data_IF_398564185897
#
_entry.id   IF_398564185897
#
_cell.length_a   1.000
_cell.length_b   1.000
_cell.length_c   1.000
_cell.angle_alpha   90.00
_cell.angle_beta   90.00
_cell.angle_gamma   90.00
#
_symmetry.space_group_name_H-M   'P 1'
#
loop_
_entity.id
_entity.type
_entity.pdbx_description
1 polymer ?
#
# COMPACT_ATOMS: atom_id res chain seq x y z
N UNK A 1 64.28 28.16 -1.65
CA UNK A 1 65.71 27.25 -1.87
C UNK A 1 66.13 26.42 -0.93
N UNK A 2 66.25 25.30 -1.09
CA UNK A 2 67.20 23.88 -1.05
C UNK A 2 66.27 23.18 0.23
N UNK A 3 65.89 21.78 0.33
CA UNK A 3 66.56 20.67 -0.56
C UNK A 3 65.92 19.51 0.05
N UNK A 4 65.62 18.84 -1.00
CA UNK A 4 64.77 17.80 -1.35
C UNK A 4 65.28 16.48 -0.58
N UNK A 5 64.41 15.08 -0.49
CA UNK A 5 64.33 14.16 0.33
C UNK A 5 65.21 13.20 0.00
N UNK A 6 65.42 11.81 0.13
CA UNK A 6 64.72 11.02 -0.08
C UNK A 6 64.46 9.07 1.11
N UNK A 7 63.88 8.47 0.60
CA UNK A 7 63.41 6.91 0.82
C UNK A 7 63.62 6.39 2.10
N UNK A 8 63.19 4.95 2.79
CA UNK A 8 62.79 3.89 2.31
C UNK A 8 61.70 3.67 2.87
N UNK A 9 61.37 2.86 1.56
CA UNK A 9 60.62 1.20 1.22
C UNK A 9 60.39 0.55 3.00
N UNK A 10 59.31 0.26 2.38
CA UNK A 10 58.57 -1.30 2.97
C UNK A 10 57.53 -1.29 2.27
N UNK A 11 57.90 -2.37 0.97
CA UNK A 11 57.40 -3.30 0.27
C UNK A 11 56.87 -4.57 0.74
N UNK A 12 55.85 -5.25 0.80
CA UNK A 12 55.53 -6.38 1.08
C UNK A 12 54.01 -6.52 0.88
N UNK A 13 53.63 -7.01 -0.45
CA UNK A 13 53.28 -8.05 -1.08
C UNK A 13 51.93 -8.87 -0.37
N UNK A 14 50.62 -8.74 -0.89
CA UNK A 14 50.33 -10.25 -1.88
C UNK A 14 49.17 -10.82 -0.15
N UNK A 15 48.08 -10.70 -0.30
CA UNK A 15 47.28 -12.09 -0.68
C UNK A 15 45.65 -11.87 -0.78
N UNK A 16 44.86 -12.22 -2.20
CA UNK A 16 43.61 -12.59 -2.37
C UNK A 16 43.15 -14.00 -1.35
N UNK A 17 42.08 -14.22 -1.35
CA UNK A 17 41.14 -15.21 -1.66
C UNK A 17 40.01 -15.02 -2.74
N UNK A 18 39.97 -15.47 -3.86
CA UNK A 18 38.72 -15.78 -4.19
C UNK A 18 38.11 -17.42 -3.42
N UNK A 19 36.91 -17.28 -2.93
CA UNK A 19 35.91 -18.69 -3.01
C UNK A 19 35.18 -18.88 -1.83
N UNK A 20 33.80 -18.50 -1.76
CA UNK A 20 32.85 -19.69 -1.40
C UNK A 20 31.51 -19.37 -2.07
N UNK A 21 31.42 -19.70 -3.30
CA UNK A 21 29.50 -19.66 -3.38
C UNK A 21 29.04 -20.43 -2.65
N UNK A 22 27.98 -19.71 -2.11
CA UNK A 22 26.61 -20.82 -1.77
C UNK A 22 25.19 -19.74 -2.11
N UNK A 23 24.63 -20.22 -3.41
CA UNK A 23 23.67 -19.65 -3.51
C UNK A 23 22.32 -20.26 -2.70
N UNK A 24 21.28 -18.78 -2.81
CA UNK A 24 19.88 -18.88 -2.26
C UNK A 24 19.10 -18.41 -3.59
N UNK A 25 19.12 -19.39 -4.44
CA UNK A 25 17.98 -18.76 -5.49
C UNK A 25 16.51 -18.75 -4.90
N UNK A 26 16.09 -18.26 -4.65
CA UNK A 26 14.56 -17.98 -4.04
C UNK A 26 13.81 -17.22 -5.51
N UNK A 27 14.06 -17.83 -6.23
CA UNK A 27 13.24 -17.78 -7.62
C UNK A 27 11.85 -17.96 -7.17
N UNK A 28 10.89 -16.46 -7.07
CA UNK A 28 9.55 -16.47 -6.64
C UNK A 28 8.87 -17.48 -7.95
N UNK A 29 7.54 -17.81 -7.14
CA UNK A 29 7.30 -18.79 -8.56
C UNK A 29 6.26 -18.53 -9.25
N UNK A 30 6.40 -17.87 -10.38
CA UNK A 30 5.79 -17.93 -11.14
C UNK A 30 4.83 -18.09 -11.81
N UNK A 31 4.52 -19.23 -11.20
CA UNK A 31 3.12 -19.96 -11.62
C UNK A 31 1.98 -20.02 -10.73
N UNK A 32 2.49 -19.04 -9.29
CA UNK A 32 1.34 -19.00 -8.12
C UNK A 32 1.12 -17.49 -8.73
N UNK A 33 1.54 -16.61 -8.73
CA UNK A 33 1.12 -15.55 -9.53
C UNK A 33 0.63 -15.36 -10.61
N UNK A 34 0.79 -16.32 -12.12
CA UNK A 34 -0.36 -16.97 -13.01
C UNK A 34 -1.61 -17.44 -12.55
N UNK A 35 -1.10 -17.97 -11.42
CA UNK A 35 -2.78 -18.53 -11.01
C UNK A 35 -3.63 -17.24 -10.11
N UNK A 36 -2.73 -16.25 -9.91
CA UNK A 36 -3.68 -15.34 -8.92
C UNK A 36 -4.24 -14.48 -10.25
N UNK A 37 -3.46 -14.04 -10.96
CA UNK A 37 -4.00 -13.27 -12.39
C UNK A 37 -5.67 -14.08 -13.15
N UNK A 38 -5.07 -15.52 -13.14
CA UNK A 38 -6.20 -15.86 -13.85
C UNK A 38 -7.62 -15.88 -13.12
N UNK A 39 -7.55 -15.99 -11.81
CA UNK A 39 -8.40 -16.03 -11.00
C UNK A 39 -9.00 -14.89 -10.88
N UNK A 40 -8.75 -13.49 -10.75
CA UNK A 40 -8.92 -12.34 -11.17
C UNK A 40 -9.58 -11.76 -12.82
N UNK A 41 -9.18 -12.44 -13.34
CA UNK A 41 -9.70 -12.11 -15.22
C UNK A 41 -10.84 -12.71 -15.48
N UNK A 42 -12.06 -13.45 -14.43
CA UNK A 42 -12.44 -14.33 -15.31
C UNK A 42 -14.13 -13.22 -14.24
N UNK A 43 -14.56 -12.24 -14.18
CA UNK A 43 -15.74 -11.70 -13.66
C UNK A 43 -16.12 -10.74 -15.26
N UNK A 44 -17.39 -11.00 -15.65
CA UNK A 44 -18.17 -10.22 -16.90
C UNK A 44 -17.17 -10.43 -18.25
N UNK A 45 -18.48 -11.47 -19.15
CA UNK A 45 -20.37 -11.45 -18.99
C UNK A 45 -20.80 -11.99 -20.22
N UNK A 46 -22.03 -12.82 -19.64
CA UNK A 46 -23.04 -12.95 -20.75
C UNK A 46 -24.65 -13.25 -20.71
N UNK A 47 -25.00 -12.51 -21.06
CA UNK A 47 -26.33 -12.14 -20.98
C UNK A 47 -27.52 -13.01 -21.65
N UNK A 48 -28.51 -13.26 -21.30
CA UNK A 48 -29.99 -13.24 -22.04
C UNK A 48 -30.12 -14.58 -23.09
N UNK A 49 -30.83 -15.80 -22.67
CA UNK A 49 -32.31 -16.09 -23.64
C UNK A 49 -33.32 -16.90 -22.14
N UNK A 50 -34.62 -17.03 -22.69
CA UNK A 50 -35.89 -17.38 -22.48
C UNK A 50 -35.73 -19.00 -22.84
N UNK A 51 -36.76 -19.19 -22.12
CA UNK A 51 -38.13 -20.42 -22.03
C UNK A 51 -37.65 -21.72 -22.03
N UNK A 52 -38.89 -22.22 -21.46
CA UNK A 52 -38.84 -23.91 -21.38
C UNK A 52 -39.53 -24.53 -20.18
N UNK A 53 -40.63 -24.81 -20.61
CA UNK A 53 -41.67 -25.57 -19.27
C UNK A 53 -40.71 -26.91 -18.97
N UNK A 54 -40.88 -27.54 -18.19
CA UNK A 54 -42.38 -28.16 -17.31
C UNK A 54 -41.90 -29.08 -16.03
N UNK A 55 -43.22 -28.70 -15.30
CA UNK A 55 -43.53 -30.09 -14.58
C UNK A 55 -43.05 -31.09 -13.17
N UNK A 56 -43.67 -31.18 -12.12
CA UNK A 56 -43.83 -31.98 -11.32
C UNK A 56 -43.20 -33.02 -9.96
N UNK A 57 -44.07 -33.00 -9.12
CA UNK A 57 -43.98 -33.75 -7.86
C UNK A 57 -43.33 -33.12 -6.65
N UNK A 58 -43.99 -32.57 -5.45
CA UNK A 58 -44.77 -33.26 -4.26
C UNK A 58 -43.55 -33.52 -3.13
N UNK A 59 -43.88 -33.01 -2.15
CA UNK A 59 -44.32 -33.32 -1.13
C UNK A 59 -44.06 -32.46 0.31
N UNK A 60 -45.24 -32.30 1.15
CA UNK A 60 -45.10 -32.17 2.12
C UNK A 60 -44.83 -32.37 3.29
N UNK A 61 -43.86 -31.69 4.72
CA UNK A 61 -43.61 -31.84 5.46
C UNK A 61 -43.70 -30.96 6.60
N UNK A 62 -44.65 -30.26 7.28
CA UNK A 62 -44.99 -30.17 8.90
C UNK A 62 -44.33 -29.31 9.80
N UNK A 63 -44.37 -28.54 10.18
CA UNK A 63 -43.79 -27.04 10.93
C UNK A 63 -44.08 -27.64 12.31
N UNK A 64 -42.53 -27.23 13.28
CA UNK A 64 -41.77 -27.49 14.05
C UNK A 64 -41.17 -26.48 14.66
N UNK A 65 -41.56 -25.56 15.62
CA UNK A 65 -40.56 -24.45 15.87
C UNK A 65 -39.80 -25.12 17.10
N UNK A 66 -38.35 -24.24 16.50
CA UNK A 66 -36.82 -23.98 17.21
C UNK A 66 -36.06 -23.31 17.29
N UNK A 67 -36.58 -22.23 18.24
CA UNK A 67 -35.44 -21.27 18.75
C UNK A 67 -33.91 -21.69 18.21
N UNK A 68 -33.41 -21.44 17.29
CA UNK A 68 -32.13 -21.61 16.85
C UNK A 68 -31.78 -20.07 16.86
N UNK A 69 -30.97 -19.50 18.06
CA UNK A 69 -30.42 -18.49 18.01
C UNK A 69 -29.33 -18.96 16.44
N UNK A 70 -29.92 -18.47 15.49
CA UNK A 70 -28.78 -18.07 14.63
C UNK A 70 -27.79 -16.81 14.90
N UNK A 71 -26.78 -17.15 15.94
CA UNK A 71 -25.30 -16.98 15.60
C UNK A 71 -25.21 -16.51 14.38
N UNK A 72 -25.38 -15.64 13.54
CA UNK A 72 -24.42 -15.34 11.87
C UNK A 72 -23.54 -15.30 12.59
N UNK A 73 -22.75 -16.18 12.10
CA UNK A 73 -20.90 -16.17 12.12
C UNK A 73 -20.62 -14.84 12.55
N UNK A 74 -20.42 -14.24 13.18
CA UNK A 74 -19.55 -12.80 13.39
C UNK A 74 -18.10 -12.79 13.14
N UNK A 75 -17.96 -12.34 12.11
CA UNK A 75 -16.42 -12.47 11.82
C UNK A 75 -15.58 -12.38 12.50
N UNK A 76 -14.88 -12.95 13.12
CA UNK A 76 -13.68 -12.89 14.83
C UNK A 76 -13.18 -11.42 14.44
N UNK A 77 -12.90 -10.83 12.81
CA UNK A 77 -12.55 -9.38 12.84
C UNK A 77 -13.75 -8.12 13.23
N UNK A 78 -14.87 -8.88 13.26
CA UNK A 78 -16.00 -7.89 13.65
C UNK A 78 -16.12 -7.97 14.66
N UNK A 79 -15.71 -9.22 15.59
CA UNK A 79 -15.55 -9.20 17.03
C UNK A 79 -14.77 -8.70 17.83
N UNK A 80 -13.33 -8.59 17.21
CA UNK A 80 -12.41 -8.20 17.18
C UNK A 80 -12.72 -6.48 17.54
N UNK A 81 -13.28 -6.24 16.23
CA UNK A 81 -13.56 -4.43 15.68
C UNK A 81 -14.65 -3.80 16.51
N UNK A 82 -15.70 -4.56 17.35
CA UNK A 82 -16.74 -4.43 18.40
C UNK A 82 -16.18 -4.49 19.27
N UNK A 83 -15.43 -5.34 19.93
CA UNK A 83 -14.91 -5.75 21.42
C UNK A 83 -14.01 -3.95 21.48
N UNK A 84 -13.00 -3.66 20.55
CA UNK A 84 -12.60 -2.58 20.00
C UNK A 84 -13.43 -1.49 19.50
N UNK A 85 -15.14 -1.31 19.62
CA UNK A 85 -15.94 -0.49 19.57
C UNK A 85 -16.62 -0.30 20.93
N UNK A 86 -16.98 -1.32 22.12
CA UNK A 86 -16.83 -1.28 23.46
C UNK A 86 -15.33 -0.80 23.98
N UNK A 87 -13.85 -0.28 23.41
CA UNK A 87 -13.45 -0.25 23.79
C UNK A 87 -11.76 0.03 23.10
N UNK A 88 -12.09 -0.29 21.73
CA UNK A 88 -10.97 0.38 20.52
C UNK A 88 -11.24 1.21 19.47
N UNK A 89 -12.62 2.45 19.42
CA UNK A 89 -12.25 3.64 19.54
C UNK A 89 -10.89 4.14 20.27
N UNK A 90 -10.57 3.50 21.52
CA UNK A 90 -9.36 3.82 22.36
C UNK A 90 -7.94 3.22 21.48
N UNK A 91 -7.98 2.60 20.59
CA UNK A 91 -7.22 1.38 19.86
C UNK A 91 -6.66 2.44 18.70
N UNK A 92 -7.42 2.99 17.84
CA UNK A 92 -7.42 3.61 16.50
C UNK A 92 -6.97 5.14 17.01
N UNK A 93 -7.42 5.60 18.37
CA UNK A 93 -6.84 6.95 18.71
C UNK A 93 -5.58 6.69 19.43
N UNK A 94 -5.29 5.57 19.68
CA UNK A 94 -3.85 5.19 19.88
C UNK A 94 -2.67 4.79 18.77
N UNK A 95 -3.25 4.43 17.77
CA UNK A 95 -2.28 4.32 16.49
C UNK A 95 -2.05 5.86 16.26
N UNK A 96 -3.17 6.92 16.08
CA UNK A 96 -3.12 7.81 15.47
C UNK A 96 -2.31 8.90 16.53
N UNK A 97 -2.13 8.78 17.86
CA UNK A 97 -1.49 8.98 18.76
C UNK A 97 -0.15 8.73 18.70
N UNK A 98 0.20 7.59 18.20
CA UNK A 98 1.70 6.93 18.17
C UNK A 98 1.97 7.49 17.01
N UNK A 99 1.48 7.28 15.76
CA UNK A 99 1.77 8.20 14.54
C UNK A 99 2.36 10.00 14.89
N UNK A 100 1.32 10.39 15.42
CA UNK A 100 2.02 11.97 15.50
C UNK A 100 3.69 12.13 16.36
N UNK A 101 4.06 11.19 16.81
CA UNK A 101 5.04 10.80 17.33
C UNK A 101 6.27 11.29 16.56
N UNK A 102 7.51 12.00 17.40
CA UNK A 102 8.20 12.18 16.82
C UNK A 102 9.42 10.81 16.25
N UNK A 103 9.08 9.56 17.29
CA UNK A 103 9.91 8.84 17.60
C UNK A 103 10.07 7.49 16.50
N UNK A 104 10.54 7.58 15.56
CA UNK A 104 10.56 7.08 14.33
C UNK A 104 10.48 5.15 14.26
N UNK A 105 10.67 4.63 14.94
CA UNK A 105 10.63 2.94 15.65
C UNK A 105 9.08 3.25 15.98
N UNK A 106 8.43 3.83 16.83
CA UNK A 106 6.91 4.25 17.47
C UNK A 106 6.32 4.26 16.14
N UNK A 107 6.66 4.78 15.59
CA UNK A 107 5.50 5.15 14.32
C UNK A 107 5.83 4.18 13.14
N UNK A 108 6.85 3.16 12.59
CA UNK A 108 7.05 2.20 12.65
C UNK A 108 6.26 1.01 13.12
N UNK A 109 6.09 1.00 14.18
CA UNK A 109 5.33 -0.51 14.99
C UNK A 109 3.90 0.32 14.97
N UNK A 110 3.29 1.38 14.72
CA UNK A 110 2.52 1.80 14.78
C UNK A 110 1.55 1.95 13.34
N UNK A 111 2.19 2.35 12.28
CA UNK A 111 2.15 1.83 11.08
C UNK A 111 2.33 0.83 10.25
N UNK A 112 2.63 -0.46 11.11
CA UNK A 112 2.80 -1.87 10.81
C UNK A 112 1.45 -2.44 11.42
N UNK A 113 1.29 -1.93 12.33
CA UNK A 113 -0.12 -2.25 12.92
C UNK A 113 -1.20 -1.80 12.16
N UNK A 114 -0.92 -0.73 11.65
CA UNK A 114 -2.09 0.03 10.79
C UNK A 114 -2.72 -0.69 9.24
N UNK A 115 -1.15 -1.65 9.05
CA UNK A 115 -1.39 -1.82 7.81
C UNK A 115 -1.44 -3.57 8.14
N UNK A 116 -1.16 -3.99 8.72
CA UNK A 116 -1.94 -5.32 9.23
C UNK A 116 -3.56 -5.26 9.18
N UNK A 117 -4.49 -4.21 9.96
CA UNK A 117 -5.53 -4.28 10.13
C UNK A 117 -6.25 -3.89 9.16
N UNK A 118 -5.64 -2.50 8.40
CA UNK A 118 -6.35 -2.29 7.00
C UNK A 118 -6.26 -3.86 6.26
N UNK A 119 -5.01 -4.25 6.23
CA UNK A 119 -5.27 -5.69 4.78
C UNK A 119 -5.94 -6.97 5.69
N UNK A 120 -6.71 -6.76 7.14
CA UNK A 120 -7.35 -7.50 7.69
C UNK A 120 -8.86 -7.68 7.21
N UNK A 121 -8.99 -6.11 7.63
CA UNK A 121 -10.67 -5.61 7.86
C UNK A 121 -10.54 -5.53 6.26
N UNK A 122 -12.31 -6.02 5.99
CA UNK A 122 -12.73 -5.63 4.88
C UNK A 122 -13.49 -4.24 4.72
N UNK A 123 -14.34 -3.39 4.08
CA UNK A 123 -15.47 -2.71 4.01
C UNK A 123 -16.12 -2.18 5.07
N UNK A 124 -16.13 -3.33 6.29
CA UNK A 124 -16.44 -2.62 8.01
C UNK A 124 -15.56 -1.38 8.24
N UNK A 125 -14.27 -1.49 7.95
CA UNK A 125 -13.49 -0.50 8.02
C UNK A 125 -13.93 1.34 8.10
N UNK A 126 -14.69 1.23 7.50
CA UNK A 126 -15.74 2.28 6.50
C UNK A 126 -16.58 3.34 7.60
N UNK A 127 -16.91 2.14 8.62
CA UNK A 127 -18.16 2.98 9.73
C UNK A 127 -16.87 3.47 10.90
N UNK A 128 -16.46 4.51 10.31
CA UNK A 128 -15.51 5.45 11.20
C UNK A 128 -14.25 5.74 11.60
N UNK A 129 -13.67 4.93 10.32
CA UNK A 129 -11.85 5.09 10.38
C UNK A 129 -11.72 7.24 9.78
N UNK A 130 -10.93 7.17 10.47
CA UNK A 130 -10.63 8.76 10.87
C UNK A 130 -9.54 8.85 9.54
N UNK A 131 -10.15 8.98 8.42
CA UNK A 131 -9.51 9.58 6.72
C UNK A 131 -9.38 10.48 6.85
N UNK A 132 -9.98 11.58 7.47
CA UNK A 132 -9.53 13.42 7.59
C UNK A 132 -8.43 13.32 8.45
N UNK A 133 -8.05 12.90 9.09
CA UNK A 133 -6.91 13.02 10.03
C UNK A 133 -5.37 11.96 9.72
N UNK A 134 -6.06 10.74 9.27
CA UNK A 134 -4.89 9.80 8.54
C UNK A 134 -4.29 10.19 7.59
N UNK A 135 -4.63 10.46 6.89
CA UNK A 135 -4.13 10.60 5.38
C UNK A 135 -3.38 11.93 5.02
N UNK A 136 -3.23 13.28 6.18
CA UNK A 136 -2.46 13.58 6.37
C UNK A 136 -1.41 13.86 6.73
N UNK A 137 -1.80 12.95 8.01
CA UNK A 137 -0.25 12.35 8.71
C UNK A 137 0.30 11.17 7.89
N UNK A 138 -0.22 10.36 7.20
CA UNK A 138 0.75 9.20 6.32
C UNK A 138 1.49 10.15 4.97
N UNK A 139 0.66 11.33 3.84
CA UNK A 139 1.52 12.02 3.79
C UNK A 139 2.44 12.34 3.82
N UNK A 140 2.96 13.50 5.61
CA UNK A 140 3.82 13.82 6.09
C UNK A 140 4.48 12.55 6.92
N UNK A 141 4.40 11.30 6.57
CA UNK A 141 5.58 10.44 7.16
C UNK A 141 6.18 9.98 5.56
N UNK A 142 5.37 10.13 4.51
CA UNK A 142 5.83 10.06 3.27
C UNK A 142 6.85 11.57 2.77
N UNK A 143 6.70 12.34 3.10
CA UNK A 143 7.25 14.04 2.58
C UNK A 143 8.90 13.76 3.62
N UNK A 144 8.85 13.19 4.70
CA UNK A 144 9.86 13.44 5.82
C UNK A 144 11.21 13.07 4.64
N UNK A 145 12.06 13.76 4.46
CA UNK A 145 13.64 13.11 3.16
C UNK A 145 14.72 13.59 4.63
N UNK A 146 13.99 14.36 5.72
CA UNK A 146 15.88 15.05 6.39
C UNK A 146 16.51 13.94 6.77
N UNK A 147 17.82 13.56 6.02
CA UNK A 147 18.59 12.85 6.56
C UNK A 147 19.46 13.12 8.14
N UNK A 148 18.94 14.04 8.70
CA UNK A 148 19.37 14.76 9.90
C UNK A 148 17.79 14.39 11.32
N UNK A 149 16.57 13.60 10.34
CA UNK A 149 15.76 12.94 11.23
C UNK A 149 16.26 11.99 11.72
N UNK A 150 17.07 11.59 12.62
CA UNK A 150 17.99 10.97 13.13
C UNK A 150 17.34 9.40 13.45
N UNK A 151 16.34 8.90 13.03
CA UNK A 151 15.24 7.96 13.23
C UNK A 151 15.68 7.31 12.73
N UNK A 152 15.33 5.88 13.22
CA UNK A 152 15.89 4.71 12.56
C UNK A 152 14.68 4.82 11.38
N UNK A 153 15.68 3.35 10.51
CA UNK A 153 14.81 3.21 9.03
C UNK A 153 13.95 4.29 8.40
N UNK A 154 14.04 5.18 8.16
CA UNK A 154 13.43 6.10 7.23
C UNK A 154 12.70 5.73 6.05
N UNK A 155 13.93 5.31 5.02
CA UNK A 155 12.59 4.03 3.81
C UNK A 155 11.63 3.40 4.39
N UNK A 156 11.58 2.57 5.47
CA UNK A 156 10.80 1.58 5.99
C UNK A 156 9.31 2.48 6.34
N UNK A 157 9.93 2.90 7.22
CA UNK A 157 8.75 4.24 7.39
C UNK A 157 7.96 4.53 6.43
N UNK A 158 8.62 5.12 5.39
CA UNK A 158 7.66 5.52 4.22
C UNK A 158 7.26 4.85 3.49
N UNK A 159 7.84 3.85 3.19
CA UNK A 159 7.32 2.32 2.50
C UNK A 159 6.11 1.86 3.25
N UNK A 160 5.87 1.85 4.66
CA UNK A 160 4.60 1.35 5.30
C UNK A 160 3.55 2.57 5.44
N UNK A 161 3.92 4.01 5.29
CA UNK A 161 3.20 4.88 5.29
C UNK A 161 2.09 4.90 4.20
N UNK A 162 2.75 4.43 3.02
CA UNK A 162 2.87 4.86 1.25
C UNK A 162 1.83 3.27 1.04
N UNK A 163 1.76 2.18 1.61
CA UNK A 163 0.98 0.90 1.87
C UNK A 163 -0.41 1.44 2.61
N UNK A 164 -0.38 2.25 3.52
CA UNK A 164 -0.99 2.37 4.54
C UNK A 164 -2.32 3.13 3.59
N UNK A 165 -1.82 4.19 2.94
CA UNK A 165 -2.27 4.90 2.12
C UNK A 165 -2.86 4.56 0.86
N UNK A 166 -2.48 3.50 0.22
CA UNK A 166 -2.63 2.64 -0.90
C UNK A 166 -4.01 1.52 -0.20
N UNK A 167 -3.37 1.22 1.13
CA UNK A 167 -4.87 0.43 1.61
C UNK A 167 -6.15 0.71 1.54
N UNK A 168 -5.88 2.27 1.88
CA UNK A 168 -6.77 3.21 2.29
C UNK A 168 -7.85 3.47 1.18
N UNK A 169 -7.20 3.93 0.01
CA UNK A 169 -7.42 3.45 -1.50
C UNK A 169 -8.45 2.62 -1.83
N UNK A 170 -7.52 1.93 -1.72
CA UNK A 170 -8.38 -0.02 -1.98
C UNK A 170 -9.87 -0.33 -1.59
N UNK A 171 -9.94 0.29 0.05
CA UNK A 171 -10.95 0.04 0.76
C UNK A 171 -12.37 1.26 0.77
N UNK A 172 -11.40 2.51 0.74
CA UNK A 172 -12.20 3.67 0.82
C UNK A 172 -11.93 5.33 -0.18
N UNK A 173 -11.78 4.34 -1.57
CA UNK A 173 -11.28 5.45 -2.68
C UNK A 173 -11.52 6.55 -2.64
N UNK A 174 -13.38 7.52 -2.61
CA UNK A 174 -13.43 8.27 -2.62
C UNK A 174 -13.00 9.10 -1.72
N UNK A 175 -13.77 8.80 -0.29
CA UNK A 175 -12.63 9.74 0.56
C UNK A 175 -11.50 9.86 1.17
N UNK A 176 -10.78 8.64 0.83
CA UNK A 176 -9.25 8.98 0.92
C UNK A 176 -8.80 9.91 -0.61
N UNK A 177 -9.14 9.43 -2.10
CA UNK A 177 -8.92 10.28 -2.70
C UNK A 177 -9.33 11.66 -2.53
N UNK A 178 -10.54 12.32 -2.27
CA UNK A 178 -10.77 13.34 -1.99
C UNK A 178 -9.80 14.07 -0.30
N UNK A 179 -9.75 13.25 0.90
CA UNK A 179 -9.02 13.90 1.55
C UNK A 179 -7.34 14.40 1.11
N UNK A 180 -7.19 13.65 -0.03
CA UNK A 180 -5.85 13.48 -0.72
C UNK A 180 -5.38 14.41 -1.31
N UNK A 181 -6.65 15.03 -2.34
CA UNK A 181 -6.77 16.00 -3.23
C UNK A 181 -6.91 17.66 -2.37
N UNK A 182 -7.55 17.36 -1.41
CA UNK A 182 -8.12 18.40 -0.58
C UNK A 182 -7.04 19.06 -0.06
N UNK A 183 -5.60 18.04 0.68
CA UNK A 183 -4.56 18.35 1.24
C UNK A 183 -3.88 19.36 0.07
N UNK A 184 -3.42 20.27 1.05
CA UNK A 184 -2.82 21.31 0.65
C UNK A 184 -1.20 21.01 -0.58
N UNK A 185 -0.47 20.00 -0.35
CA UNK A 185 0.10 19.08 -0.46
C UNK A 185 0.39 17.61 -0.97
N UNK A 186 -0.58 17.36 -0.87
CA UNK A 186 -1.25 15.85 -0.59
C UNK A 186 -0.81 14.97 -1.89
N UNK A 187 -1.08 15.32 -3.06
CA UNK A 187 -0.60 14.62 -4.26
C UNK A 187 0.75 14.72 -4.65
N UNK A 188 1.08 16.56 -4.34
CA UNK A 188 2.75 17.08 -4.99
C UNK A 188 3.43 16.17 -4.46
N UNK A 189 3.17 16.05 -2.89
CA UNK A 189 4.61 15.09 -2.06
C UNK A 189 4.49 13.82 -2.98
N UNK A 190 3.77 13.20 -3.52
CA UNK A 190 4.05 11.67 -3.97
C UNK A 190 4.33 11.99 -5.29
N UNK A 191 3.89 13.10 -6.01
CA UNK A 191 4.50 13.23 -7.60
C UNK A 191 5.92 13.64 -7.70
N UNK A 192 6.07 14.51 -6.26
CA UNK A 192 7.69 14.64 -6.08
C UNK A 192 8.53 13.66 -5.68
N UNK A 193 7.96 12.92 -5.00
CA UNK A 193 9.00 11.42 -4.53
C UNK A 193 9.21 10.79 -5.64
N UNK A 194 8.32 10.38 -6.70
CA UNK A 194 8.12 10.31 -8.04
C UNK A 194 9.32 10.52 -9.00
N UNK A 195 9.38 11.84 -8.59
CA UNK A 195 10.83 12.52 -9.67
C UNK A 195 11.90 12.59 -9.14
N UNK A 196 12.25 12.22 -7.69
CA UNK A 196 13.50 12.43 -6.63
C UNK A 196 13.95 10.61 -5.86
N UNK A 197 13.28 9.64 -6.53
CA UNK A 197 13.44 8.33 -6.50
C UNK A 197 14.65 8.42 -5.85
N UNK A 198 14.39 7.36 -4.37
CA UNK A 198 15.77 7.78 -3.90
C UNK A 198 15.70 5.96 -3.26
N UNK A 199 14.14 5.50 -3.16
CA UNK A 199 14.27 4.26 -2.95
C UNK A 199 13.07 3.76 -3.78
N UNK A 200 13.52 2.34 -4.72
CA UNK A 200 12.59 1.91 -5.64
C UNK A 200 11.55 1.14 -5.51
N UNK A 201 11.19 0.27 -4.50
CA UNK A 201 9.68 -0.14 -3.60
C UNK A 201 8.71 1.24 -3.32
N UNK A 202 9.72 1.97 -2.39
CA UNK A 202 8.83 3.40 -2.49
C UNK A 202 8.03 3.86 -3.62
N UNK A 203 8.84 3.61 -4.66
CA UNK A 203 8.68 4.52 -6.15
C UNK A 203 7.42 3.85 -6.62
N UNK A 204 7.65 2.62 -6.59
CA UNK A 204 6.62 1.33 -7.44
C UNK A 204 5.28 2.32 -6.32
N UNK A 205 5.48 2.07 -5.29
CA UNK A 205 4.33 2.16 -4.81
C UNK A 205 3.57 3.45 -4.78
N UNK A 206 4.13 4.01 -5.23
CA UNK A 206 4.30 5.60 -5.05
C UNK A 206 3.02 5.68 -6.55
N UNK A 207 3.56 4.72 -7.55
CA UNK A 207 3.06 4.78 -8.80
C UNK A 207 0.97 4.14 -8.24
N UNK A 208 1.48 3.07 -7.39
CA UNK A 208 0.14 2.86 -7.57
C UNK A 208 -0.94 3.25 -6.83
N UNK A 209 -0.24 4.38 -6.02
CA UNK A 209 -1.00 5.40 -5.25
C UNK A 209 -1.83 6.31 -6.67
N UNK A 210 -0.65 6.56 -7.23
CA UNK A 210 -1.44 8.05 -8.08
C UNK A 210 -2.55 6.73 -9.30
N UNK A 211 -2.38 5.80 -9.84
CA UNK A 211 -3.42 5.34 -10.60
C UNK A 211 -4.01 5.25 -10.03
N UNK A 212 -4.56 4.32 -8.92
CA UNK A 212 -5.79 4.35 -7.68
C UNK A 212 -6.39 6.06 -7.92
N UNK A 213 -5.66 6.67 -7.48
CA UNK A 213 -6.24 8.62 -7.33
C UNK A 213 -6.76 8.80 -8.83
N UNK A 214 -5.90 8.05 -9.81
CA UNK A 214 -6.55 8.92 -11.48
C UNK A 214 -7.97 8.23 -11.67
N UNK A 215 -8.58 7.65 -11.40
CA UNK A 215 -9.66 7.14 -11.49
C UNK A 215 -10.44 8.09 -10.48
N UNK A 216 -10.63 8.45 -9.23
CA UNK A 216 -11.30 9.18 -8.35
C UNK A 216 -11.13 10.48 -8.34
N UNK A 217 -9.86 11.03 -9.03
CA UNK A 217 -9.49 12.28 -9.30
C UNK A 217 -8.80 12.95 -10.10
N UNK A 218 -8.82 12.66 -11.53
CA UNK A 218 -8.11 12.59 -12.61
C UNK A 218 -7.53 14.30 -12.89
N UNK A 219 -8.51 15.37 -12.60
CA UNK A 219 -8.07 16.51 -12.75
C UNK A 219 -7.35 17.12 -11.56
N UNK A 220 -7.39 16.44 -10.14
CA UNK A 220 -6.63 17.07 -9.53
C UNK A 220 -5.13 16.78 -9.12
N UNK A 221 -5.06 15.34 -9.65
CA UNK A 221 -3.60 14.71 -10.05
C UNK A 221 -3.07 15.45 -11.29
N UNK A 222 -3.81 15.95 -12.46
CA UNK A 222 -2.98 16.76 -13.43
C UNK A 222 -2.78 17.56 -12.99
N UNK A 223 -3.37 18.61 -12.20
CA UNK A 223 -2.81 19.87 -11.79
C UNK A 223 -1.36 19.34 -10.94
N UNK A 224 -1.39 18.88 -10.20
CA UNK A 224 -0.42 18.59 -8.62
C UNK A 224 0.70 18.06 -9.80
N UNK A 225 0.81 18.05 -11.02
CA UNK A 225 2.00 17.69 -11.88
C UNK A 225 2.65 15.96 -12.23
N UNK A 226 0.91 15.17 -12.19
CA UNK A 226 0.82 13.60 -11.91
C UNK A 226 1.77 13.33 -13.72
N UNK A 227 1.08 13.85 -14.32
CA UNK A 227 2.05 13.33 -15.80
C UNK A 227 3.23 13.51 -15.70
N UNK A 228 3.56 14.54 -15.64
CA UNK A 228 5.44 14.82 -15.69
C UNK A 228 6.11 13.47 -14.64
N UNK A 229 5.46 13.65 -13.30
CA UNK A 229 6.21 13.07 -12.84
C UNK A 229 6.18 11.19 -13.03
N UNK A 230 5.13 10.88 -13.71
CA UNK A 230 5.12 9.23 -13.98
C UNK A 230 5.90 9.16 -15.35
N UNK A 231 5.68 10.24 -16.61
CA UNK A 231 6.48 9.89 -17.71
C UNK A 231 8.19 9.75 -17.54
N UNK A 232 8.60 10.56 -16.76
CA UNK A 232 9.92 10.94 -15.95
C UNK A 232 10.63 9.94 -15.48
N UNK A 233 9.40 8.77 -15.15
CA UNK A 233 10.95 8.02 -14.64
C UNK A 233 9.93 6.48 -15.28
N UNK A 234 9.69 6.87 -16.45
CA UNK A 234 8.32 5.38 -17.20
C UNK A 234 9.79 4.14 -17.50
N UNK A 235 11.14 4.79 -17.97
CA UNK A 235 12.09 3.91 -18.59
C UNK A 235 13.05 3.02 -17.40
N UNK A 236 12.80 3.19 -15.73
CA UNK A 236 13.25 2.89 -15.15
C UNK A 236 12.88 1.49 -14.53
N UNK A 237 11.37 1.82 -14.73
CA UNK A 237 10.11 0.47 -13.65
C UNK A 237 9.76 -0.99 -14.51
N UNK A 238 9.84 -1.80 -14.41
CA UNK A 238 8.87 -3.02 -14.60
C UNK A 238 7.73 -2.88 -15.48
N UNK A 239 7.17 -3.59 -16.85
CA UNK A 239 6.05 -3.37 -17.83
C UNK A 239 5.34 -3.34 -16.84
N UNK A 240 5.18 -3.35 -15.73
CA UNK A 240 3.67 -3.83 -14.95
C UNK A 240 3.36 -2.09 -14.43
N UNK A 241 4.36 -1.42 -13.76
CA UNK A 241 4.08 -0.47 -13.44
C UNK A 241 4.25 0.93 -14.38
N UNK A 242 5.17 0.28 -15.57
CA UNK A 242 4.59 1.23 -16.73
C UNK A 242 3.05 1.65 -17.09
N UNK A 243 2.50 -0.15 -17.57
CA UNK A 243 1.34 -0.28 -17.24
C UNK A 243 0.47 0.71 -16.62
N UNK A 244 0.92 0.53 -15.11
CA UNK A 244 0.19 1.20 -14.51
C UNK A 244 -0.17 3.11 -14.53
N UNK A 245 1.50 3.17 -14.88
CA UNK A 245 1.63 4.61 -15.14
C UNK A 245 1.27 5.13 -16.20
N UNK A 246 1.09 4.39 -17.35
CA UNK A 246 -0.02 4.87 -18.24
C UNK A 246 -1.61 4.77 -18.17
N UNK A 247 -2.20 3.54 -17.43
CA UNK A 247 -3.32 3.89 -16.91
C UNK A 247 -3.55 5.06 -16.46
N UNK A 248 -2.49 5.45 -15.74
CA UNK A 248 -2.77 6.91 -14.52
C UNK A 248 -2.77 8.27 -15.55
N UNK A 249 -2.29 8.29 -16.44
CA UNK A 249 -1.80 9.29 -17.48
C UNK A 249 -3.23 9.08 -19.03
N UNK A 250 -4.02 7.94 -18.77
CA UNK A 250 -5.09 7.68 -19.45
C UNK A 250 -6.34 8.30 -18.60
N UNK A 251 -6.32 8.06 -17.44
CA UNK A 251 -7.42 8.54 -16.69
C UNK A 251 -7.55 9.96 -16.80
N UNK A 252 -6.41 10.39 -16.58
CA UNK A 252 -6.61 12.23 -16.49
C UNK A 252 -6.30 13.16 -17.91
#
# INVERSE_FOLDING_TARGET
>A
MRLETPTDMNDSAAASPEAARRGGDSRMDLGALGAFLRQVGSRDDDAAKEEGEEDEMFSPRDGGGGAASSSSSFPEGLAFLMSAASGGSGFMQRIMTELKSDDSLRVIAALTELNDILNLSGEEIALGFPVESAVPLLVRHIERDDPQDGGDDPDTRRLLASRCLYSLLDILPSATARTLSNSEKGLSVICHKLSNITNIDLAEQCIRVLFRVSSEQPTALFCAGGVQALLECMDFFTTYCQGQAMGAVKNM
#
